data_IF_939995081624
#
_entry.id   IF_939995081624
#
_cell.length_a   1.000
_cell.length_b   1.000
_cell.length_c   1.000
_cell.angle_alpha   90.00
_cell.angle_beta   90.00
_cell.angle_gamma   90.00
#
_symmetry.space_group_name_H-M   'P 1'
#
loop_
_entity.id
_entity.type
_entity.pdbx_description
1 polymer ?
#
# COMPACT_ATOMS: atom_id res chain seq x y z
N UNK A 1 -38.00 32.63 3.50
CA UNK A 1 -37.16 33.54 2.28
C UNK A 1 -36.31 32.57 1.71
N UNK A 2 -36.73 31.65 1.10
CA UNK A 2 -35.08 30.47 0.68
C UNK A 2 -34.54 31.77 -0.49
N UNK A 3 -33.33 31.81 -1.06
CA UNK A 3 -32.47 32.28 -1.40
C UNK A 3 -32.52 31.12 -2.85
N UNK A 4 -33.12 31.50 -3.55
CA UNK A 4 -32.84 30.41 -5.36
C UNK A 4 -31.66 30.79 -5.65
N UNK A 5 -30.70 29.85 -5.13
CA UNK A 5 -29.13 29.31 -6.03
C UNK A 5 -29.55 29.89 -7.20
N UNK A 6 -28.64 30.54 -7.81
CA UNK A 6 -28.49 30.84 -9.41
C UNK A 6 -27.92 29.47 -10.37
N UNK A 7 -27.98 29.42 -11.48
CA UNK A 7 -27.28 28.32 -12.10
C UNK A 7 -25.89 28.23 -11.96
N UNK A 8 -24.91 29.32 -11.51
CA UNK A 8 -23.56 29.95 -11.63
C UNK A 8 -23.47 29.08 -10.11
N UNK A 9 -24.33 29.44 -8.60
CA UNK A 9 -23.97 29.05 -7.53
C UNK A 9 -23.95 27.33 -7.39
N UNK A 10 -25.08 26.74 -8.28
CA UNK A 10 -24.63 25.39 -8.71
C UNK A 10 -24.01 24.38 -8.96
N UNK A 11 -23.31 25.27 -10.42
CA UNK A 11 -22.11 24.70 -10.76
C UNK A 11 -21.11 24.86 -9.61
N UNK A 12 -20.70 25.98 -8.97
CA UNK A 12 -19.72 26.37 -8.18
C UNK A 12 -19.75 25.28 -6.73
N UNK A 13 -21.35 25.31 -6.52
CA UNK A 13 -21.23 23.79 -5.98
C UNK A 13 -21.12 22.48 -6.17
N UNK A 14 -21.43 22.21 -7.13
CA UNK A 14 -21.07 21.04 -7.70
C UNK A 14 -19.73 20.69 -8.02
N UNK A 15 -18.68 21.82 -8.47
CA UNK A 15 -17.57 21.73 -8.26
C UNK A 15 -16.77 21.07 -7.17
N UNK A 16 -16.95 22.24 -6.14
CA UNK A 16 -16.61 22.03 -4.75
C UNK A 16 -16.79 20.51 -4.24
N UNK A 17 -18.28 20.00 -4.47
CA UNK A 17 -18.49 18.86 -3.79
C UNK A 17 -17.63 17.84 -4.69
N UNK A 18 -17.13 18.23 -6.19
CA UNK A 18 -16.63 16.97 -6.82
C UNK A 18 -15.08 16.82 -6.11
N UNK A 19 -14.86 18.77 -6.04
CA UNK A 19 -13.74 18.51 -5.53
C UNK A 19 -12.92 17.74 -4.30
N UNK A 20 -13.72 18.19 -3.50
CA UNK A 20 -14.09 17.35 -1.87
C UNK A 20 -13.93 16.15 -2.06
N UNK A 21 -14.99 15.36 -2.79
CA UNK A 21 -14.51 13.68 -2.66
C UNK A 21 -13.43 13.27 -3.23
N UNK A 22 -12.66 13.91 -4.45
CA UNK A 22 -11.50 13.52 -5.22
C UNK A 22 -10.54 13.60 -4.16
N UNK A 23 -10.16 15.05 -3.38
CA UNK A 23 -9.15 15.33 -2.44
C UNK A 23 -9.39 14.18 -1.03
N UNK A 24 -10.50 13.90 -0.65
CA UNK A 24 -10.92 12.98 0.33
C UNK A 24 -10.70 11.33 0.13
N UNK A 25 -10.56 11.42 -1.18
CA UNK A 25 -10.27 9.93 -1.48
C UNK A 25 -8.57 9.81 -1.84
N UNK A 26 -7.87 10.96 -2.10
CA UNK A 26 -6.40 11.13 -2.35
C UNK A 26 -6.26 11.39 -1.01
N UNK A 27 -6.64 11.61 0.11
CA UNK A 27 -5.86 11.56 1.46
C UNK A 27 -6.06 9.97 1.82
N UNK A 28 -7.70 9.04 1.89
CA UNK A 28 -6.97 7.86 2.25
C UNK A 28 -6.37 7.21 1.27
N UNK A 29 -5.93 7.09 0.33
CA UNK A 29 -4.68 6.73 -0.72
C UNK A 29 -3.35 7.42 0.36
N UNK A 30 -3.02 8.06 0.74
CA UNK A 30 -1.80 8.37 1.55
C UNK A 30 -1.96 8.11 3.00
N UNK A 31 -2.83 7.61 3.65
CA UNK A 31 -3.53 7.16 4.46
C UNK A 31 -2.56 5.84 4.84
N UNK A 32 -3.48 5.08 3.96
CA UNK A 32 -3.39 3.90 3.47
C UNK A 32 -1.93 3.21 3.14
N UNK A 33 -1.11 3.88 2.70
CA UNK A 33 0.51 3.91 2.49
C UNK A 33 1.45 3.71 3.36
N UNK A 34 0.71 5.33 3.66
CA UNK A 34 1.34 5.26 5.47
C UNK A 34 1.37 4.44 6.32
N UNK A 35 0.31 3.62 6.77
CA UNK A 35 -0.17 2.81 7.37
C UNK A 35 0.44 0.92 6.97
N UNK A 36 0.60 1.15 5.91
CA UNK A 36 1.08 -0.36 4.90
C UNK A 36 2.69 0.02 5.10
N UNK A 37 3.08 1.06 4.68
CA UNK A 37 4.32 1.67 5.60
C UNK A 37 5.12 1.18 6.35
N UNK A 38 4.54 0.95 7.99
CA UNK A 38 4.35 1.43 8.61
C UNK A 38 4.90 -0.82 9.19
N UNK A 39 3.43 -0.98 8.61
CA UNK A 39 3.65 -2.75 8.41
C UNK A 39 4.80 -3.38 7.79
N UNK A 40 5.42 -2.90 6.59
CA UNK A 40 6.37 -2.91 5.65
C UNK A 40 7.67 -3.26 6.44
N UNK A 41 7.91 -2.24 7.26
CA UNK A 41 8.63 -1.94 8.10
C UNK A 41 9.29 -2.83 9.23
N UNK A 42 8.26 -3.20 9.90
CA UNK A 42 7.86 -4.23 10.67
C UNK A 42 8.16 -5.44 10.57
N UNK A 43 7.78 -5.91 9.31
CA UNK A 43 6.89 -7.54 9.29
C UNK A 43 7.59 -7.78 7.37
N UNK A 44 7.87 -6.50 7.17
CA UNK A 44 8.07 -6.70 5.39
C UNK A 44 9.56 -6.97 5.19
N UNK A 45 9.92 -7.55 3.87
CA UNK A 45 11.22 -8.14 3.36
C UNK A 45 11.65 -7.35 2.15
N UNK A 46 12.28 -6.87 2.23
CA UNK A 46 13.33 -6.70 0.37
C UNK A 46 15.03 -7.08 0.33
N UNK A 47 14.43 -8.01 -0.64
CA UNK A 47 15.86 -9.00 -1.36
C UNK A 47 15.89 -8.59 -2.73
N UNK A 48 17.27 -8.90 -3.44
CA UNK A 48 17.09 -9.33 -4.49
C UNK A 48 17.15 -11.18 -4.91
N UNK A 49 16.43 -11.77 -6.13
CA UNK A 49 16.60 -13.12 -6.50
C UNK A 49 16.61 -13.22 -7.93
N UNK A 50 17.51 -14.22 -8.31
CA UNK A 50 18.00 -14.50 -9.97
C UNK A 50 18.19 -12.77 -10.34
N UNK A 51 18.97 -11.89 -10.10
CA UNK A 51 18.83 -10.53 -10.35
C UNK A 51 17.23 -9.30 -10.50
N UNK A 52 16.55 -10.50 -9.99
CA UNK A 52 14.91 -9.47 -9.90
C UNK A 52 14.52 -8.96 -8.08
N UNK A 53 14.34 -7.61 -7.70
CA UNK A 53 14.00 -7.58 -6.83
C UNK A 53 12.31 -8.00 -6.35
N UNK A 54 12.28 -8.46 -5.13
CA UNK A 54 11.26 -9.18 -4.66
C UNK A 54 10.92 -8.60 -3.34
N UNK A 55 9.71 -8.09 -2.73
CA UNK A 55 9.35 -8.05 -1.45
C UNK A 55 8.50 -8.78 -1.09
N UNK A 56 8.07 -8.64 0.48
CA UNK A 56 7.11 -9.61 0.85
C UNK A 56 6.70 -9.11 2.33
N UNK A 57 5.37 -9.80 3.09
CA UNK A 57 4.84 -9.34 4.19
C UNK A 57 4.33 -10.88 4.63
N UNK A 58 4.72 -11.13 5.50
CA UNK A 58 3.97 -12.12 6.94
C UNK A 58 3.41 -11.79 7.65
N UNK A 59 2.33 -12.29 7.79
CA UNK A 59 1.56 -11.75 9.18
C UNK A 59 0.48 -12.61 9.26
N UNK A 60 0.00 -13.25 10.59
CA UNK A 60 -0.84 -13.59 11.08
C UNK A 60 -2.44 -12.97 10.93
N UNK A 61 -2.32 -12.25 10.40
CA UNK A 61 -3.55 -11.65 10.37
C UNK A 61 -3.92 -10.75 8.64
N UNK A 62 -4.71 -12.50 7.73
CA UNK A 62 -4.67 -11.70 6.15
C UNK A 62 -5.54 -10.78 5.59
N UNK A 63 -6.03 -10.89 6.74
CA UNK A 63 -6.87 -8.82 5.81
C UNK A 63 -5.63 -7.87 5.59
N UNK A 64 -4.33 -8.14 6.43
CA UNK A 64 -3.82 -7.16 6.41
C UNK A 64 -3.27 -7.32 5.35
N UNK A 65 -3.11 -7.98 4.74
CA UNK A 65 -2.47 -9.01 3.50
C UNK A 65 -2.76 -8.85 2.20
N UNK A 66 -4.08 -9.05 2.16
CA UNK A 66 -5.19 -8.91 1.29
C UNK A 66 -4.72 -6.71 1.21
N UNK A 67 -4.90 -6.26 1.80
CA UNK A 67 -4.81 -4.80 1.44
C UNK A 67 -3.09 -4.10 0.96
N UNK A 68 -2.11 -5.11 1.30
CA UNK A 68 -0.97 -5.11 0.02
C UNK A 68 -1.51 -5.31 -1.23
N UNK A 69 -1.76 -6.63 -1.38
CA UNK A 69 -2.57 -7.41 -2.54
C UNK A 69 -3.48 -6.41 -3.47
N UNK A 70 -4.55 -5.78 -2.72
CA UNK A 70 -5.43 -4.55 -3.58
C UNK A 70 -4.52 -3.28 -3.96
N UNK A 71 -3.66 -3.14 -3.04
CA UNK A 71 -3.36 -1.87 -3.34
C UNK A 71 -2.29 -2.09 -4.66
N UNK A 72 -1.30 -3.20 -4.47
CA UNK A 72 0.08 -3.24 -5.18
C UNK A 72 -0.27 -4.72 -6.29
N UNK A 73 -0.91 -5.49 -5.83
CA UNK A 73 -1.07 -7.04 -6.76
C UNK A 73 -0.45 -7.74 -5.89
N UNK A 74 0.26 -8.72 -6.85
CA UNK A 74 1.09 -9.73 -6.21
C UNK A 74 0.24 -11.47 -5.40
N UNK A 75 0.86 -12.27 -4.77
CA UNK A 75 0.19 -13.26 -4.44
C UNK A 75 -0.24 -13.81 -2.92
N UNK A 76 -0.74 -13.76 -2.41
CA UNK A 76 -1.12 -14.30 -0.80
C UNK A 76 -1.16 -16.09 -0.49
N UNK A 77 0.23 -16.40 0.04
CA UNK A 77 0.20 -18.02 0.05
C UNK A 77 -0.18 -18.36 1.67
N UNK A 78 -0.85 -19.26 1.88
CA UNK A 78 -0.44 -20.02 3.55
C UNK A 78 0.64 -20.31 4.05
N UNK A 79 1.13 -20.25 4.90
CA UNK A 79 2.46 -20.85 5.37
C UNK A 79 1.98 -21.69 6.55
N UNK A 80 1.63 -23.03 6.16
CA UNK A 80 1.80 -23.95 7.61
C UNK A 80 2.64 -23.93 9.09
N UNK A 81 2.29 -23.95 10.21
CA UNK A 81 3.36 -23.95 11.31
C UNK A 81 3.90 -25.23 11.36
N UNK A 82 5.47 -25.03 10.78
CA UNK A 82 6.66 -26.08 10.67
C UNK A 82 6.91 -26.51 12.47
N UNK A 83 6.78 -25.77 12.87
CA UNK A 83 6.81 -26.37 14.54
C UNK A 83 5.39 -25.83 15.71
N UNK A 84 5.36 -26.42 16.50
CA UNK A 84 4.20 -26.89 17.49
C UNK A 84 3.90 -25.57 18.07
N UNK A 85 4.82 -25.52 18.70
CA UNK A 85 4.65 -23.50 19.38
C UNK A 85 4.33 -22.28 18.20
N UNK A 86 4.74 -22.51 16.92
CA UNK A 86 4.45 -21.73 15.42
C UNK A 86 2.75 -21.40 14.97
N UNK A 87 2.22 -20.34 15.17
CA UNK A 87 1.11 -19.90 14.84
C UNK A 87 0.80 -20.11 13.27
N UNK A 88 -0.33 -20.00 12.99
CA UNK A 88 -0.51 -20.23 11.21
C UNK A 88 -0.48 -18.99 10.84
N UNK A 89 0.05 -18.66 9.41
CA UNK A 89 0.24 -17.37 9.35
C UNK A 89 0.32 -17.56 7.95
N UNK A 90 0.10 -16.04 7.15
CA UNK A 90 0.07 -16.20 6.01
C UNK A 90 1.02 -15.10 5.02
N UNK A 91 1.67 -15.55 3.61
CA UNK A 91 2.70 -14.41 3.50
C UNK A 91 2.44 -13.79 1.87
N UNK A 92 2.22 -12.73 1.49
CA UNK A 92 2.02 -11.62 0.70
C UNK A 92 3.36 -11.56 -0.15
N UNK A 93 3.68 -11.57 -1.24
CA UNK A 93 4.98 -11.42 -2.20
C UNK A 93 4.72 -10.82 -3.13
N UNK A 94 5.62 -10.05 -3.82
CA UNK A 94 5.70 -9.27 -5.22
C UNK A 94 6.90 -9.06 -5.77
N UNK A 95 6.83 -8.96 -7.00
CA UNK A 95 8.25 -8.90 -8.14
C UNK A 95 8.06 -8.09 -8.97
N UNK A 96 9.42 -7.63 -9.35
CA UNK A 96 9.20 -6.86 -10.53
C UNK A 96 8.38 -5.59 -10.64
N UNK A 97 7.51 -5.44 -11.66
CA UNK A 97 6.66 -3.99 -11.19
C UNK A 97 5.72 -4.32 -10.04
N UNK A 98 5.29 -4.93 -9.28
CA UNK A 98 4.84 -5.30 -7.99
C UNK A 98 5.66 -4.82 -6.78
N UNK A 99 6.86 -4.91 -7.01
CA UNK A 99 7.65 -4.35 -5.93
C UNK A 99 8.45 -3.10 -6.50
N UNK A 100 8.49 -2.65 -7.75
CA UNK A 100 8.15 -1.24 -7.83
C UNK A 100 7.34 -0.38 -7.71
N UNK A 101 6.30 -0.56 -7.81
CA UNK A 101 4.85 0.26 -7.45
C UNK A 101 4.87 0.79 -6.28
N UNK A 102 4.93 -0.93 -5.29
CA UNK A 102 5.49 -0.88 -3.92
C UNK A 102 6.20 0.23 -3.60
N UNK A 103 7.66 0.08 -3.93
CA UNK A 103 8.39 0.43 -3.73
C UNK A 103 8.29 2.49 -4.04
N UNK A 104 7.80 2.53 -4.51
CA UNK A 104 7.28 3.94 -5.30
C UNK A 104 6.37 4.66 -4.50
N UNK A 105 5.62 4.02 -3.98
CA UNK A 105 4.01 4.27 -3.23
C UNK A 105 4.63 4.31 -1.57
N UNK A 106 5.74 3.90 -1.16
CA UNK A 106 6.09 3.27 0.30
C UNK A 106 6.77 4.40 0.91
N UNK A 107 8.16 4.28 -0.30
CA UNK A 107 9.45 5.02 -0.01
C UNK A 107 9.40 6.38 0.69
N UNK A 108 7.94 7.47 0.33
CA UNK A 108 8.01 8.42 1.17
C UNK A 108 7.72 8.33 2.67
N UNK A 109 7.38 7.27 3.02
CA UNK A 109 6.79 6.78 4.57
C UNK A 109 7.66 5.76 5.33
N UNK A 110 8.19 4.89 4.14
CA UNK A 110 8.95 3.86 5.06
C UNK A 110 10.53 4.85 5.96
N UNK A 111 10.62 3.95 6.94
CA UNK A 111 11.85 4.86 8.29
C UNK A 111 12.83 3.64 8.28
N UNK A 112 13.01 2.78 8.22
CA UNK A 112 13.30 1.09 8.86
C UNK A 112 14.21 0.62 7.70
N UNK A 113 13.27 0.70 5.98
CA UNK A 113 13.45 -0.32 5.35
C UNK A 113 14.07 0.95 3.98
N UNK A 114 13.94 1.95 4.44
CA UNK A 114 14.06 2.77 3.06
C UNK A 114 15.43 2.61 2.23
N UNK A 115 16.18 2.73 2.89
CA UNK A 115 17.29 2.72 2.24
C UNK A 115 17.97 1.31 0.68
N UNK A 116 17.13 0.29 1.44
CA UNK A 116 16.53 -1.14 1.17
C UNK A 116 16.01 -0.94 -0.21
N UNK A 117 14.66 -0.50 0.19
CA UNK A 117 13.86 -0.20 -0.81
C UNK A 117 14.12 0.81 -1.86
N UNK A 118 14.84 2.00 -1.63
CA UNK A 118 15.19 3.05 -2.55
C UNK A 118 16.29 2.22 -3.66
N UNK A 119 17.43 1.33 -3.01
CA UNK A 119 18.18 0.72 -4.11
C UNK A 119 17.40 0.19 -4.83
N UNK A 120 15.79 -0.80 -4.39
CA UNK A 120 15.19 -1.66 -5.25
C UNK A 120 14.13 -0.81 -6.76
N UNK A 121 13.84 0.77 -6.25
CA UNK A 121 13.64 1.30 -6.71
C UNK A 121 14.37 1.94 -8.31
N UNK A 122 15.58 2.14 -7.85
CA UNK A 122 16.27 2.46 -8.66
C UNK A 122 17.69 1.60 -9.62
N UNK A 123 17.01 -0.04 -9.78
CA UNK A 123 17.45 -0.70 -10.30
C UNK A 123 16.44 -1.20 -11.54
N UNK A 124 15.15 -0.88 -11.95
CA UNK A 124 14.85 -1.15 -13.14
C UNK A 124 15.07 -0.17 -14.16
#
# INVERSE_FOLDING_TARGET
>A
MEQELDGTDLLMYAFRDIAARALAAAVRDVMEEAYLAGIFDGEGSVFQNEGRWRVSVTNGHYRTLERFKERFGGSITERKPTEPHHSMCWNWSGSGHVAHRMAEALLPFLQIKRDQVGRACEAE
#
